data_IF_327981434986
#
_entry.id   IF_327981434986
#
_cell.length_a   1.000
_cell.length_b   1.000
_cell.length_c   1.000
_cell.angle_alpha   90.00
_cell.angle_beta   90.00
_cell.angle_gamma   90.00
#
_symmetry.space_group_name_H-M   'P 1'
#
loop_
_entity.id
_entity.type
_entity.pdbx_description
1 polymer ?
#
# COMPACT_ATOMS: atom_id res chain seq x y z
N UNK A 1 -0.50 33.95 -37.11
CA UNK A 1 -1.44 32.63 -36.44
C UNK A 1 -0.48 31.10 -36.94
N UNK A 2 -0.01 30.72 -35.80
CA UNK A 2 0.88 29.19 -36.47
C UNK A 2 -0.18 28.01 -36.58
N UNK A 3 0.20 27.64 -38.04
CA UNK A 3 -0.75 26.68 -38.32
C UNK A 3 -0.06 25.56 -38.65
N UNK A 4 -0.06 24.98 -37.09
CA UNK A 4 0.82 23.50 -37.19
C UNK A 4 0.51 22.32 -38.02
N UNK A 5 1.02 22.45 -39.62
CA UNK A 5 0.78 20.91 -40.25
C UNK A 5 0.46 19.47 -39.90
N UNK A 6 -0.71 19.26 -40.42
CA UNK A 6 -1.05 17.72 -40.27
C UNK A 6 0.59 16.85 -40.11
N UNK A 7 1.12 16.85 -40.61
CA UNK A 7 2.54 16.22 -41.07
C UNK A 7 3.68 16.69 -39.78
N UNK A 8 3.72 17.71 -39.53
CA UNK A 8 4.39 17.77 -38.16
C UNK A 8 3.84 17.35 -36.95
N UNK A 9 2.49 17.12 -36.64
CA UNK A 9 1.66 16.26 -36.26
C UNK A 9 2.44 14.96 -35.83
N UNK A 10 2.05 14.22 -36.88
CA UNK A 10 2.24 12.82 -36.68
C UNK A 10 3.66 12.46 -36.67
N UNK A 11 5.00 13.37 -37.03
CA UNK A 11 6.41 13.29 -37.01
C UNK A 11 6.64 13.42 -35.58
N UNK A 12 5.65 14.22 -34.58
CA UNK A 12 5.88 14.24 -33.40
C UNK A 12 5.07 13.37 -32.52
N UNK A 13 4.43 12.95 -32.76
CA UNK A 13 3.64 11.60 -32.37
C UNK A 13 4.64 10.33 -32.64
N UNK A 14 4.93 10.32 -34.13
CA UNK A 14 5.92 9.05 -34.03
C UNK A 14 7.48 9.41 -32.85
N UNK A 15 7.97 10.02 -33.37
CA UNK A 15 9.18 10.70 -32.38
C UNK A 15 8.59 10.01 -30.86
N UNK A 16 7.65 10.38 -30.17
CA UNK A 16 6.96 10.19 -28.86
C UNK A 16 7.40 8.97 -28.70
N UNK A 17 6.27 8.15 -29.87
CA UNK A 17 6.40 6.82 -29.35
C UNK A 17 7.73 5.99 -29.34
N UNK A 18 8.50 6.31 -30.16
CA UNK A 18 9.64 5.66 -30.31
C UNK A 18 10.67 6.41 -29.06
N UNK A 19 10.47 6.75 -28.84
CA UNK A 19 11.53 7.95 -27.14
C UNK A 19 10.49 6.80 -26.34
N UNK A 20 9.46 6.54 -25.95
CA UNK A 20 8.75 5.18 -25.34
C UNK A 20 8.46 4.09 -25.41
N UNK A 21 9.01 3.46 -27.01
CA UNK A 21 9.54 2.27 -26.96
C UNK A 21 11.38 2.09 -26.41
N UNK A 22 12.19 2.79 -26.26
CA UNK A 22 13.40 3.06 -25.75
C UNK A 22 13.25 3.25 -23.87
N UNK A 23 11.81 3.21 -23.61
CA UNK A 23 11.46 3.56 -21.79
C UNK A 23 11.97 2.07 -21.12
N UNK A 24 13.04 2.10 -20.45
CA UNK A 24 13.98 1.39 -19.11
C UNK A 24 14.05 -0.17 -19.47
N UNK A 25 15.45 -0.72 -20.01
CA UNK A 25 15.42 -2.15 -19.67
C UNK A 25 16.09 -1.12 -17.77
N UNK A 26 15.33 -2.19 -16.45
CA UNK A 26 16.05 -1.85 -15.42
C UNK A 26 17.81 -1.75 -15.16
N UNK A 27 17.89 -0.59 -15.06
CA UNK A 27 19.46 -0.57 -14.50
C UNK A 27 20.43 -1.71 -13.52
N UNK A 28 19.12 -2.15 -12.83
CA UNK A 28 19.61 -3.09 -11.62
C UNK A 28 18.55 -4.40 -11.61
N UNK A 29 19.34 -5.74 -12.04
CA UNK A 29 18.48 -6.86 -11.73
C UNK A 29 17.65 -7.01 -10.88
N UNK A 30 16.26 -6.76 -10.56
CA UNK A 30 15.33 -7.04 -9.84
C UNK A 30 14.90 -8.96 -10.27
N UNK A 31 15.30 -9.14 -9.03
CA UNK A 31 14.81 -10.39 -8.84
C UNK A 31 13.63 -11.09 -9.44
N UNK A 32 13.11 -12.16 -9.76
CA UNK A 32 12.25 -12.62 -9.85
C UNK A 32 11.44 -12.78 -9.20
N UNK A 33 9.93 -12.13 -9.46
CA UNK A 33 8.64 -12.08 -8.59
C UNK A 33 8.94 -13.64 -7.81
N UNK A 34 8.57 -13.93 -6.80
CA UNK A 34 8.40 -15.42 -5.85
C UNK A 34 7.00 -15.70 -5.98
N UNK A 35 7.35 -16.61 -7.04
CA UNK A 35 5.90 -17.57 -7.26
C UNK A 35 5.55 -18.53 -6.60
N UNK A 36 4.25 -17.60 -5.72
CA UNK A 36 3.62 -18.16 -4.63
C UNK A 36 2.63 -18.78 -5.05
N UNK A 37 2.69 -20.37 -4.98
CA UNK A 37 1.01 -20.91 -5.61
C UNK A 37 -0.45 -20.54 -4.73
N UNK A 38 -1.55 -20.44 -5.62
CA UNK A 38 -2.73 -19.82 -5.33
C UNK A 38 -3.12 -20.70 -3.91
N UNK A 39 -2.77 -21.77 -3.56
CA UNK A 39 -2.71 -22.77 -2.63
C UNK A 39 -2.29 -22.48 -1.20
N UNK A 40 -0.97 -22.23 -1.63
CA UNK A 40 0.01 -21.72 -0.90
C UNK A 40 -0.69 -20.41 0.21
N UNK A 41 -1.00 -19.57 -0.38
CA UNK A 41 -1.59 -18.38 -0.15
C UNK A 41 -3.16 -18.57 0.95
N UNK A 42 -3.78 -19.56 -0.23
CA UNK A 42 -5.01 -19.91 1.03
C UNK A 42 -4.64 -20.81 1.91
N UNK A 43 -4.05 -21.58 2.23
CA UNK A 43 -3.71 -21.89 2.95
C UNK A 43 -3.06 -21.31 4.45
N UNK A 44 -2.10 -20.16 3.96
CA UNK A 44 -1.83 -18.89 4.54
C UNK A 44 -2.98 -18.24 5.57
N UNK A 45 -3.76 -17.63 3.92
CA UNK A 45 -4.91 -17.13 4.44
C UNK A 45 -5.73 -17.81 5.75
N UNK A 46 -5.65 -18.95 5.54
CA UNK A 46 -6.64 -19.82 6.63
C UNK A 46 -6.18 -20.09 7.51
N UNK A 47 -4.76 -19.83 8.24
CA UNK A 47 -3.82 -19.66 9.09
C UNK A 47 -3.89 -18.64 10.07
N UNK A 48 -3.93 -17.53 9.40
CA UNK A 48 -3.31 -16.48 9.68
C UNK A 48 -5.20 -16.03 10.17
N UNK A 49 -6.51 -16.32 9.39
CA UNK A 49 -7.95 -16.02 9.59
C UNK A 49 -8.08 -17.00 11.36
N UNK A 50 -7.89 -17.97 11.59
CA UNK A 50 -7.75 -18.98 12.66
C UNK A 50 -7.19 -18.27 13.79
N UNK A 51 -5.60 -17.83 13.31
CA UNK A 51 -5.29 -17.52 14.59
C UNK A 51 -5.78 -15.79 14.96
N UNK A 52 -6.23 -15.16 14.09
CA UNK A 52 -7.15 -14.01 14.26
C UNK A 52 -8.54 -13.88 14.96
N UNK A 53 -9.26 -15.36 14.71
CA UNK A 53 -10.36 -15.44 15.34
C UNK A 53 -9.84 -15.95 16.82
N UNK A 54 -8.91 -16.67 16.96
CA UNK A 54 -8.41 -17.04 18.56
C UNK A 54 -7.63 -15.61 19.19
N UNK A 55 -8.12 -14.55 19.04
CA UNK A 55 -7.51 -13.30 19.68
C UNK A 55 -8.19 -12.62 20.26
N UNK A 56 -7.74 -12.32 21.46
CA UNK A 56 -8.91 -11.78 22.81
C UNK A 56 -9.28 -10.44 21.62
N UNK A 57 -11.08 -9.56 22.22
CA UNK A 57 -11.33 -9.09 21.83
C UNK A 57 -10.82 -7.45 22.14
N UNK A 58 -10.10 -7.64 23.48
CA UNK A 58 -9.48 -6.98 24.08
C UNK A 58 -8.11 -7.80 24.75
N UNK A 59 -6.64 -6.33 24.35
CA UNK A 59 -5.29 -7.15 24.57
C UNK A 59 -4.92 -6.20 25.92
N UNK A 60 -5.39 -6.64 27.36
CA UNK A 60 -5.49 -6.26 28.58
C UNK A 60 -4.27 -5.90 28.94
N UNK A 61 -3.43 -6.27 28.60
CA UNK A 61 -1.67 -6.32 28.25
C UNK A 61 -1.56 -4.83 28.09
N UNK A 62 -1.73 -4.89 26.58
CA UNK A 62 -1.33 -3.48 25.46
C UNK A 62 -2.20 -2.43 26.69
N UNK A 63 -3.61 -2.76 26.60
CA UNK A 63 -4.28 -1.33 27.40
C UNK A 63 -3.48 -0.69 28.64
N UNK A 64 -2.85 -1.95 29.37
CA UNK A 64 -2.22 -1.67 30.62
C UNK A 64 -0.96 -0.96 30.06
N UNK A 65 -0.34 -1.32 29.42
CA UNK A 65 0.53 0.20 28.71
C UNK A 65 0.82 0.95 28.33
N UNK A 66 -0.22 0.72 27.67
CA UNK A 66 -0.70 2.62 27.30
C UNK A 66 -1.74 3.33 28.11
N UNK A 67 -2.00 2.98 29.25
CA UNK A 67 -2.46 3.90 30.28
C UNK A 67 -1.58 4.23 31.22
N UNK A 68 -0.36 3.33 31.74
CA UNK A 68 0.71 4.04 31.73
C UNK A 68 1.66 5.03 31.67
N UNK A 69 1.90 4.95 29.94
CA UNK A 69 2.75 5.88 29.51
C UNK A 69 1.61 6.87 28.94
N UNK A 70 0.27 7.15 29.12
CA UNK A 70 -0.59 8.05 29.43
C UNK A 70 -0.72 9.12 30.38
N UNK A 71 -0.34 8.21 31.84
CA UNK A 71 -0.32 8.08 33.08
C UNK A 71 1.00 9.38 33.32
N UNK A 72 1.59 8.90 32.62
CA UNK A 72 3.86 9.02 33.12
C UNK A 72 3.81 10.22 31.63
N UNK A 73 2.80 10.81 31.09
CA UNK A 73 2.93 12.08 30.31
C UNK A 73 3.94 11.56 29.06
N UNK A 74 4.63 10.21 28.89
CA UNK A 74 5.16 9.83 28.01
C UNK A 74 4.51 9.48 26.23
N UNK A 75 3.11 9.46 26.45
CA UNK A 75 2.17 9.07 25.76
C UNK A 75 1.73 10.62 24.40
N UNK A 76 2.20 10.63 22.99
CA UNK A 76 2.85 11.54 22.12
C UNK A 76 1.44 11.36 20.94
N UNK A 77 0.52 12.37 21.26
CA UNK A 77 -0.27 11.90 19.53
C UNK A 77 0.35 13.01 18.29
N UNK A 78 0.18 12.36 17.51
CA UNK A 78 0.69 13.42 16.16
C UNK A 78 -0.56 13.10 15.42
N UNK A 79 -0.21 14.21 14.32
CA UNK A 79 -1.67 14.33 13.35
C UNK A 79 -1.67 13.19 12.08
N UNK A 80 -0.57 12.91 12.35
CA UNK A 80 -0.26 11.44 11.28
C UNK A 80 -0.97 9.85 11.77
N UNK A 81 -0.86 10.04 12.98
CA UNK A 81 -1.35 8.91 13.88
C UNK A 81 -3.25 9.01 13.87
N UNK A 82 -3.44 10.34 13.97
CA UNK A 82 -5.05 10.63 14.14
C UNK A 82 -5.51 10.16 12.53
N UNK A 83 -4.48 10.83 11.44
CA UNK A 83 -5.66 10.53 10.18
C UNK A 83 -5.26 9.37 9.67
N UNK A 84 -4.26 8.59 10.11
CA UNK A 84 -4.02 7.08 9.81
C UNK A 84 -5.15 6.44 10.57
N UNK A 85 -5.53 6.37 12.00
CA UNK A 85 -6.79 5.86 12.57
C UNK A 85 -7.94 6.11 11.79
N UNK A 86 -8.39 7.32 11.49
CA UNK A 86 -9.76 8.01 10.54
C UNK A 86 -9.87 6.62 9.32
N UNK A 87 -8.43 6.89 8.90
CA UNK A 87 -8.58 6.35 7.23
C UNK A 87 -8.68 4.52 7.97
N UNK A 88 -7.88 4.09 8.62
CA UNK A 88 -8.05 3.10 8.94
C UNK A 88 -9.48 2.53 9.11
N UNK A 89 -10.45 3.09 10.00
CA UNK A 89 -11.48 3.12 10.15
C UNK A 89 -12.85 3.16 9.19
N UNK A 90 -12.39 4.28 8.74
CA UNK A 90 -13.28 4.47 7.11
C UNK A 90 -13.16 3.09 6.34
N UNK A 91 -11.51 2.48 6.40
CA UNK A 91 -11.81 0.86 5.36
C UNK A 91 -12.32 -0.16 6.16
N UNK A 92 -12.26 -0.65 7.13
CA UNK A 92 -12.91 -1.43 7.97
C UNK A 92 -14.40 -0.92 8.10
N UNK A 93 -15.16 -0.11 7.95
CA UNK A 93 -16.66 0.36 7.79
C UNK A 93 -17.02 -0.15 6.41
N UNK A 94 -16.27 0.03 5.29
CA UNK A 94 -16.71 -0.41 4.48
C UNK A 94 -16.58 -1.92 3.99
N UNK A 95 -16.00 -2.42 4.62
CA UNK A 95 -15.71 -4.31 4.10
C UNK A 95 -16.35 -4.79 4.87
N UNK A 96 -17.04 -4.44 5.66
CA UNK A 96 -18.77 -4.88 6.39
C UNK A 96 -19.63 -5.03 5.57
#
# INVERSE_FOLDING_TARGET
MMQISLEEVRKAVAAYYQSRQGATQPLEHVPEPVQVSAEENMRLAREVAQELSSMPDIRAERVKELKQLIETGEYSISAEMVISAIIRRMLADRLR
#
